data_IF_755495723128
#
_entry.id   IF_755495723128
#
_cell.length_a   1.000
_cell.length_b   1.000
_cell.length_c   1.000
_cell.angle_alpha   90.00
_cell.angle_beta   90.00
_cell.angle_gamma   90.00
#
_symmetry.space_group_name_H-M   'P 1'
#
loop_
_entity.id
_entity.type
_entity.pdbx_description
1 polymer ?
#
# COMPACT_ATOMS: atom_id res chain seq x y z
N UNK A 1 20.28 20.60 -14.95
CA UNK A 1 21.46 19.73 -15.30
C UNK A 1 21.97 18.55 -14.40
N UNK A 2 23.21 19.48 -13.92
CA UNK A 2 24.00 18.24 -13.52
C UNK A 2 23.41 17.42 -12.24
N UNK A 3 22.64 18.56 -11.57
CA UNK A 3 22.03 17.44 -10.07
C UNK A 3 20.93 16.64 -10.62
N UNK A 4 20.14 16.92 -11.59
CA UNK A 4 19.16 16.22 -12.01
C UNK A 4 19.96 14.68 -12.79
N UNK A 5 20.44 14.72 -13.32
CA UNK A 5 21.42 13.45 -13.91
C UNK A 5 21.72 13.19 -13.11
N UNK A 6 22.19 13.65 -11.82
CA UNK A 6 22.50 12.45 -10.62
C UNK A 6 21.63 12.07 -9.77
N UNK A 7 20.29 12.48 -9.85
CA UNK A 7 19.04 11.62 -9.16
C UNK A 7 18.88 10.79 -10.02
N UNK A 8 18.99 11.04 -11.18
CA UNK A 8 18.67 9.82 -11.94
C UNK A 8 19.33 8.71 -12.18
N UNK A 9 20.75 9.10 -12.13
CA UNK A 9 21.32 8.22 -12.21
C UNK A 9 21.07 7.00 -10.43
N UNK A 10 21.18 7.85 -9.83
CA UNK A 10 20.90 7.47 -7.97
C UNK A 10 19.90 6.77 -7.93
N UNK A 11 18.54 6.62 -9.19
CA UNK A 11 17.17 6.09 -9.07
C UNK A 11 17.34 4.67 -9.76
N UNK A 12 18.20 5.03 -11.11
CA UNK A 12 18.33 3.86 -11.93
C UNK A 12 19.57 2.86 -10.80
N UNK A 13 20.83 3.08 -10.12
CA UNK A 13 21.53 2.42 -9.40
C UNK A 13 20.68 1.91 -8.30
N UNK A 14 19.98 2.29 -7.48
CA UNK A 14 18.99 1.28 -6.74
C UNK A 14 18.10 0.35 -7.49
N UNK A 15 17.64 0.59 -8.81
CA UNK A 15 17.27 -0.44 -9.56
C UNK A 15 18.02 -1.77 -10.08
N UNK A 16 19.16 -1.06 -10.14
CA UNK A 16 20.77 -1.95 -10.22
C UNK A 16 20.86 -2.88 -9.28
N UNK A 17 20.23 -2.17 -8.30
CA UNK A 17 20.28 -3.04 -6.46
C UNK A 17 19.69 -4.10 -7.11
N UNK A 18 18.51 -3.80 -6.98
CA UNK A 18 17.30 -4.59 -6.99
C UNK A 18 17.42 -5.65 -8.09
N UNK A 19 17.95 -5.53 -9.61
CA UNK A 19 18.17 -6.51 -10.25
C UNK A 19 19.26 -7.74 -9.87
N UNK A 20 20.32 -7.13 -9.53
CA UNK A 20 21.58 -7.78 -9.02
C UNK A 20 21.21 -8.64 -7.82
N UNK A 21 20.08 -8.25 -6.51
CA UNK A 21 19.63 -9.02 -5.99
C UNK A 21 20.34 -8.05 -4.39
N UNK A 22 21.78 -7.95 -4.33
CA UNK A 22 21.80 -6.91 -3.35
C UNK A 22 23.02 -6.14 -3.69
N UNK A 23 23.73 -4.98 -2.75
CA UNK A 23 25.02 -4.30 -3.22
C UNK A 23 26.53 -5.29 -3.91
N UNK A 24 26.68 -6.29 -2.87
CA UNK A 24 27.62 -6.14 -2.92
C UNK A 24 27.86 -7.41 -4.29
N UNK A 25 26.66 -8.04 -4.61
CA UNK A 25 26.65 -8.52 -6.13
C UNK A 25 26.87 -7.70 -7.36
N UNK A 26 25.65 -6.79 -7.75
CA UNK A 26 26.44 -5.61 -8.27
C UNK A 26 28.14 -5.06 -8.46
N UNK A 27 28.30 -5.17 -7.12
CA UNK A 27 29.60 -4.41 -7.36
C UNK A 27 30.54 -4.96 -7.94
N UNK A 28 30.60 -6.64 -7.81
CA UNK A 28 31.17 -8.07 -8.09
C UNK A 28 30.62 -7.98 -10.15
N UNK A 29 29.52 -8.30 -9.99
CA UNK A 29 29.15 -7.84 -11.80
C UNK A 29 30.02 -6.88 -12.38
N UNK A 30 29.63 -6.09 -11.91
CA UNK A 30 30.41 -4.48 -12.65
C UNK A 30 32.21 -4.53 -12.78
N UNK A 31 32.42 -5.55 -11.87
CA UNK A 31 34.07 -5.62 -11.78
C UNK A 31 35.03 -4.89 -10.97
N UNK A 32 34.34 -4.51 -10.00
CA UNK A 32 34.61 -3.77 -8.58
C UNK A 32 35.00 -5.12 -7.75
N UNK A 33 36.15 -4.98 -6.81
CA UNK A 33 36.91 -5.54 -5.72
C UNK A 33 36.06 -5.29 -4.40
N UNK A 34 35.67 -4.33 -3.91
CA UNK A 34 35.12 -3.91 -2.94
C UNK A 34 33.98 -3.02 -3.06
N UNK A 35 32.83 -2.97 -2.94
CA UNK A 35 31.48 -2.88 -2.58
C UNK A 35 31.43 -1.61 -1.85
N UNK A 36 32.30 -0.61 -1.06
CA UNK A 36 32.30 0.08 -0.22
C UNK A 36 31.71 0.99 -0.75
N UNK A 37 32.14 1.75 -2.14
CA UNK A 37 31.74 2.83 -2.51
C UNK A 37 30.27 2.80 -3.47
N UNK A 38 29.87 1.96 -3.39
CA UNK A 38 28.41 1.40 -3.37
C UNK A 38 27.66 1.91 -2.69
N UNK A 39 27.74 1.11 -1.12
CA UNK A 39 27.16 1.73 -0.27
C UNK A 39 26.71 3.34 -0.03
N UNK A 40 28.49 3.65 0.06
CA UNK A 40 28.40 5.17 0.05
C UNK A 40 27.55 5.89 -0.65
N UNK A 41 27.62 5.47 -1.71
CA UNK A 41 26.49 6.04 -3.02
C UNK A 41 24.99 5.88 -2.78
N UNK A 42 24.94 4.50 -2.27
CA UNK A 42 23.11 4.21 -1.81
C UNK A 42 22.72 5.42 -0.66
N UNK A 43 24.01 5.09 0.31
CA UNK A 43 23.75 6.04 1.42
C UNK A 43 23.48 7.99 1.35
N UNK A 44 23.54 8.21 0.05
CA UNK A 44 24.07 9.60 -0.23
C UNK A 44 24.53 10.20 0.90
N UNK A 45 26.05 9.13 1.19
CA UNK A 45 27.06 9.71 1.58
C UNK A 45 27.50 11.59 1.29
N UNK A 46 27.73 12.40 2.10
CA UNK A 46 28.68 13.57 1.70
C UNK A 46 30.24 13.68 1.60
N UNK A 47 30.72 13.99 0.75
CA UNK A 47 32.32 13.99 0.31
C UNK A 47 32.34 15.42 1.53
N UNK A 48 33.89 15.44 1.91
CA UNK A 48 34.50 16.67 2.72
C UNK A 48 34.21 18.05 2.00
N UNK A 49 33.94 18.35 1.07
CA UNK A 49 33.79 19.58 0.26
C UNK A 49 32.29 19.89 0.09
N UNK A 50 31.19 18.77 0.77
CA UNK A 50 29.99 19.17 0.50
C UNK A 50 28.79 18.56 -0.32
N UNK A 51 29.50 18.00 -0.90
CA UNK A 51 29.17 17.64 -2.01
C UNK A 51 28.88 16.39 -2.33
N UNK A 52 27.34 15.37 -2.29
CA UNK A 52 27.10 14.24 -2.26
C UNK A 52 27.82 13.42 -3.30
N UNK A 53 28.10 12.27 -2.54
CA UNK A 53 28.64 11.23 -3.46
C UNK A 53 27.61 10.58 -4.56
N UNK A 54 27.92 10.61 -5.92
CA UNK A 54 27.52 10.45 -6.98
C UNK A 54 28.02 9.36 -7.60
N UNK A 55 27.59 9.38 -9.02
CA UNK A 55 28.09 8.29 -10.16
C UNK A 55 28.53 9.23 -11.86
N UNK A 56 29.63 9.23 -11.36
CA UNK A 56 30.09 9.88 -12.52
C UNK A 56 29.98 8.92 -14.22
N UNK A 57 30.19 9.11 -15.27
CA UNK A 57 30.31 8.93 -16.21
C UNK A 57 31.15 7.07 -16.52
N UNK A 58 32.34 7.20 -15.68
CA UNK A 58 32.61 5.90 -15.86
C UNK A 58 32.31 4.90 -15.19
N UNK A 59 31.66 5.28 -14.07
CA UNK A 59 31.17 4.27 -12.84
C UNK A 59 30.00 4.15 -13.83
N UNK A 60 29.25 5.13 -14.97
CA UNK A 60 27.54 5.02 -15.14
C UNK A 60 27.85 3.47 -15.85
N UNK A 61 28.97 3.72 -17.28
CA UNK A 61 29.33 2.79 -18.30
C UNK A 61 29.51 1.85 -17.96
N UNK A 62 30.53 1.06 -16.48
CA UNK A 62 30.78 -0.11 -16.20
C UNK A 62 29.32 -0.62 -14.89
N UNK A 63 28.60 -0.12 -14.79
CA UNK A 63 27.19 -0.58 -14.13
C UNK A 63 26.36 -1.02 -15.53
N UNK A 64 25.96 -0.30 -16.35
CA UNK A 64 25.52 -0.50 -17.60
C UNK A 64 26.43 -1.40 -18.63
N UNK A 65 27.10 -1.72 -18.32
CA UNK A 65 27.94 -3.24 -19.14
C UNK A 65 27.83 -4.26 -18.42
N UNK A 66 27.68 -4.00 -16.73
CA UNK A 66 28.00 -5.34 -15.95
C UNK A 66 26.78 -5.85 -15.35
N UNK A 67 25.37 -5.07 -15.97
CA UNK A 67 24.37 -5.40 -16.16
C UNK A 67 23.50 -5.56 -17.42
N UNK A 68 24.24 -5.82 -18.34
CA UNK A 68 23.91 -5.98 -19.81
C UNK A 68 22.54 -4.59 -20.21
N UNK A 69 22.75 -3.30 -19.54
CA UNK A 69 22.18 -2.40 -20.03
C UNK A 69 22.62 -1.52 -21.32
N UNK A 70 22.04 -1.22 -22.32
CA UNK A 70 22.62 0.19 -23.54
C UNK A 70 23.28 1.36 -23.15
N UNK A 71 24.03 1.68 -23.52
CA UNK A 71 25.11 3.05 -22.93
C UNK A 71 23.95 4.11 -22.56
N UNK A 72 24.50 4.92 -21.92
CA UNK A 72 24.03 5.73 -21.75
C UNK A 72 22.28 5.36 -20.65
N UNK A 73 21.76 4.10 -20.32
CA UNK A 73 21.13 4.69 -19.74
C UNK A 73 20.43 4.14 -18.27
N UNK A 74 22.15 4.09 -17.62
CA UNK A 74 21.71 5.44 -16.06
C UNK A 74 21.69 6.38 -15.92
N UNK A 75 21.83 7.11 -17.41
CA UNK A 75 21.76 8.47 -17.18
C UNK A 75 20.38 9.06 -17.78
N UNK A 76 19.74 8.34 -18.35
CA UNK A 76 17.93 8.19 -19.25
C UNK A 76 17.32 7.85 -17.98
N UNK A 77 16.17 8.85 -17.75
CA UNK A 77 14.90 8.36 -16.95
C UNK A 77 14.02 6.88 -17.55
N UNK A 78 14.52 6.43 -16.82
CA UNK A 78 13.56 4.89 -16.80
C UNK A 78 12.26 5.44 -16.15
N UNK A 79 11.48 5.59 -16.64
CA UNK A 79 9.90 5.48 -15.96
C UNK A 79 10.17 3.72 -14.89
N UNK A 80 10.66 4.32 -13.80
CA UNK A 80 10.69 3.12 -12.27
C UNK A 80 8.97 3.13 -12.48
N UNK A 81 8.26 2.93 -13.08
CA UNK A 81 6.82 2.43 -12.77
C UNK A 81 6.68 1.96 -11.43
N UNK A 82 6.14 2.67 -10.48
CA UNK A 82 5.81 1.63 -9.04
C UNK A 82 5.03 0.51 -10.12
N UNK A 83 4.92 -0.78 -9.92
CA UNK A 83 4.51 -1.95 -9.58
C UNK A 83 2.84 -1.51 -9.79
N UNK A 84 2.11 -0.67 -10.64
CA UNK A 84 1.22 -0.18 -11.26
C UNK A 84 1.08 -0.06 -12.56
N UNK A 85 1.51 -1.59 -13.22
CA UNK A 85 0.63 -1.04 -14.86
C UNK A 85 -0.72 -1.62 -14.23
N UNK A 86 -1.78 -0.65 -13.59
CA UNK A 86 -3.09 -0.66 -13.92
C UNK A 86 -2.94 -0.15 -15.12
N UNK A 87 -3.43 -1.35 -16.47
CA UNK A 87 -4.04 -1.42 -17.59
C UNK A 87 -5.17 -0.88 -16.74
N UNK A 88 -5.85 -0.20 -17.65
CA UNK A 88 -7.06 0.34 -17.31
C UNK A 88 -8.17 -0.91 -18.12
N UNK A 89 -8.36 -1.88 -17.25
CA UNK A 89 -9.22 -2.46 -17.08
C UNK A 89 -10.97 -2.15 -16.82
N UNK A 90 -11.24 -1.71 -18.07
CA UNK A 90 -12.57 -0.45 -17.91
C UNK A 90 -13.02 -1.45 -16.41
N UNK A 91 -13.76 0.03 -15.89
CA UNK A 91 -14.02 -0.36 -14.91
C UNK A 91 -15.80 -1.38 -15.12
N UNK A 92 -16.40 -1.50 -16.01
CA UNK A 92 -17.36 -2.22 -16.91
C UNK A 92 -17.03 -3.78 -16.24
N UNK A 93 -16.33 -4.34 -15.66
CA UNK A 93 -16.65 -5.49 -14.98
C UNK A 93 -16.92 -5.98 -14.07
N UNK A 94 -16.85 -5.01 -12.76
CA UNK A 94 -17.46 -5.03 -11.79
C UNK A 94 -18.21 -4.33 -11.05
N UNK A 95 -18.83 -3.79 -11.52
CA UNK A 95 -19.94 -2.74 -11.25
C UNK A 95 -19.45 -2.22 -10.03
N UNK A 96 -18.19 -2.36 -9.39
CA UNK A 96 -18.15 -1.55 -8.21
C UNK A 96 -17.69 0.16 -7.94
N UNK A 97 -17.95 1.06 -7.84
CA UNK A 97 -17.21 2.77 -8.33
C UNK A 97 -16.85 3.38 -6.96
N UNK A 98 -17.40 2.90 -6.03
CA UNK A 98 -17.27 3.32 -4.59
C UNK A 98 -16.58 2.51 -3.44
N UNK A 99 -15.56 2.68 -2.72
CA UNK A 99 -15.23 1.75 -1.74
C UNK A 99 -14.50 1.84 -0.97
N UNK A 100 -15.27 2.13 0.39
CA UNK A 100 -15.32 2.64 1.84
C UNK A 100 -13.84 1.29 2.36
N UNK A 101 -12.74 2.57 2.25
CA UNK A 101 -11.68 2.00 3.23
C UNK A 101 -12.05 2.41 4.84
N UNK A 102 -11.30 1.10 5.64
CA UNK A 102 -11.27 2.17 6.93
C UNK A 102 -9.65 1.91 7.52
N UNK A 103 -9.02 2.72 7.95
CA UNK A 103 -7.92 1.95 9.21
C UNK A 103 -7.97 2.03 10.32
N UNK A 104 -7.84 0.94 10.88
CA UNK A 104 -8.15 1.13 12.91
C UNK A 104 -6.60 0.74 13.15
N UNK A 105 -6.50 1.06 14.74
CA UNK A 105 -4.80 0.66 15.08
C UNK A 105 -4.40 -0.73 15.53
N UNK A 106 -4.54 -1.59 14.82
CA UNK A 106 -3.87 -2.72 14.23
C UNK A 106 -2.55 -2.75 13.72
N UNK A 107 -1.86 -3.14 13.72
CA UNK A 107 -0.38 -2.83 13.01
C UNK A 107 -0.30 -4.00 11.65
N UNK A 108 0.28 -3.57 10.83
CA UNK A 108 0.11 -3.73 9.42
C UNK A 108 -0.52 -2.72 8.27
N UNK A 109 -0.06 -1.20 8.73
CA UNK A 109 -0.32 -0.04 8.12
C UNK A 109 -0.21 -0.45 6.52
N UNK A 110 1.24 -1.25 6.60
CA UNK A 110 1.62 -1.39 4.86
C UNK A 110 0.11 -1.80 4.31
N UNK A 111 -0.66 -2.86 4.74
CA UNK A 111 -1.51 -3.24 3.96
C UNK A 111 -2.68 -1.97 3.78
N UNK A 112 -3.04 -1.82 4.45
CA UNK A 112 -3.83 -0.27 4.29
C UNK A 112 -3.39 0.83 3.44
N UNK A 113 -2.17 1.46 3.15
CA UNK A 113 -1.38 2.09 2.83
C UNK A 113 -1.21 1.32 1.06
N UNK A 114 -1.06 0.30 0.98
CA UNK A 114 -0.99 -0.17 -0.42
C UNK A 114 -1.72 -0.82 -1.47
N UNK A 115 -3.58 -0.87 -0.48
CA UNK A 115 -4.43 -1.32 -0.91
C UNK A 115 -5.04 0.19 -1.56
N UNK A 116 -5.10 1.25 -0.51
CA UNK A 116 -5.32 2.45 -1.29
C UNK A 116 -5.02 3.14 -2.48
N UNK A 117 -3.51 2.62 -2.32
CA UNK A 117 -2.19 2.96 -3.57
C UNK A 117 -3.46 2.64 -4.72
N UNK A 118 -3.71 0.76 -4.48
CA UNK A 118 -3.81 0.22 -5.66
C UNK A 118 -5.45 0.56 -5.91
N UNK A 119 -6.08 1.36 -5.25
CA UNK A 119 -7.47 1.15 -5.16
C UNK A 119 -8.11 2.40 -6.50
N UNK A 120 -7.17 3.75 -5.72
CA UNK A 120 -7.03 4.84 -6.82
C UNK A 120 -6.72 4.75 -7.69
N UNK A 121 -5.03 3.96 -8.32
CA UNK A 121 -4.66 3.32 -9.30
C UNK A 121 -5.59 2.47 -10.22
N UNK A 122 -6.66 2.03 -9.81
CA UNK A 122 -7.86 0.99 -10.75
C UNK A 122 -8.37 2.63 -11.07
N UNK A 123 -8.99 3.26 -10.39
CA UNK A 123 -9.87 4.29 -11.21
C UNK A 123 -11.18 4.27 -10.02
N UNK A 124 -10.60 3.77 -8.97
CA UNK A 124 -11.88 3.57 -7.68
C UNK A 124 -11.91 4.63 -7.27
N UNK A 125 -13.44 5.43 -6.66
CA UNK A 125 -13.73 6.41 -5.76
C UNK A 125 -13.54 5.57 -4.12
N UNK A 126 -12.53 5.92 -3.38
CA UNK A 126 -12.07 5.77 -2.08
C UNK A 126 -12.70 6.69 -1.07
N UNK A 127 -13.53 6.29 -0.34
CA UNK A 127 -14.05 7.08 1.16
C UNK A 127 -13.51 6.34 1.89
N UNK A 128 -12.22 7.35 2.77
CA UNK A 128 -11.66 6.98 3.77
C UNK A 128 -11.83 6.85 4.62
N UNK A 129 -12.34 6.33 6.33
CA UNK A 129 -12.15 6.83 7.49
C UNK A 129 -10.99 6.26 7.87
N UNK A 130 -9.95 6.79 9.37
CA UNK A 130 -9.52 5.82 10.60
C UNK A 130 -9.49 6.79 11.54
N UNK A 131 -9.23 5.69 12.47
CA UNK A 131 -8.79 5.96 14.00
C UNK A 131 -7.89 6.54 14.24
N UNK A 132 -7.96 7.43 15.35
CA UNK A 132 -6.74 8.17 16.18
C UNK A 132 -5.83 7.18 16.53
N UNK A 133 -5.87 5.65 16.89
CA UNK A 133 -4.91 4.76 17.13
C UNK A 133 -4.17 4.47 15.70
N UNK A 134 -4.94 4.40 14.58
CA UNK A 134 -4.16 4.46 13.40
C UNK A 134 -3.01 5.77 12.89
N UNK A 135 -3.52 6.63 13.23
CA UNK A 135 -2.53 7.40 13.10
C UNK A 135 -1.28 7.57 13.61
N UNK A 136 -1.18 6.70 14.83
CA UNK A 136 -0.28 5.88 15.48
C UNK A 136 0.52 5.09 14.85
N UNK A 137 -0.33 4.08 14.37
CA UNK A 137 0.31 2.93 13.96
C UNK A 137 1.17 3.47 12.66
N UNK A 138 0.46 4.63 11.35
CA UNK A 138 0.77 5.04 10.70
C UNK A 138 2.02 5.37 10.90
N UNK A 139 2.76 6.43 12.03
CA UNK A 139 3.97 6.90 12.17
C UNK A 139 4.72 5.74 12.78
N UNK A 140 4.49 5.13 13.59
CA UNK A 140 5.60 4.03 14.04
C UNK A 140 5.65 3.18 13.19
N UNK A 141 5.03 2.55 12.30
CA UNK A 141 5.06 1.31 10.98
C UNK A 141 5.95 2.24 9.66
N UNK A 142 5.24 3.38 9.33
CA UNK A 142 5.69 3.93 8.19
C UNK A 142 6.77 5.29 7.99
N UNK A 143 6.99 5.52 9.26
CA UNK A 143 7.48 7.02 9.19
C UNK A 143 6.42 8.44 8.81
N UNK A 144 5.00 8.11 8.78
CA UNK A 144 4.29 8.78 8.03
C UNK A 144 3.15 9.54 9.18
N UNK A 145 2.89 10.93 8.89
CA UNK A 145 2.61 11.47 9.78
C UNK A 145 1.36 11.83 9.36
N UNK A 146 -0.07 10.91 9.35
CA UNK A 146 -1.44 11.05 8.73
C UNK A 146 -1.74 12.11 10.18
N UNK A 147 -2.26 13.02 9.09
CA UNK A 147 -2.97 14.06 9.82
C UNK A 147 -4.58 13.84 10.20
N UNK A 148 -4.40 15.32 11.60
CA UNK A 148 -5.80 14.26 11.91
C UNK A 148 -6.90 15.31 11.61
N UNK A 149 -6.78 15.77 10.57
CA UNK A 149 -8.16 17.04 9.54
C UNK A 149 -8.31 16.17 8.81
N UNK A 150 -9.52 15.72 8.39
CA UNK A 150 -10.11 15.04 7.05
C UNK A 150 -9.18 15.93 5.73
N UNK A 151 -9.52 16.90 5.79
CA UNK A 151 -9.24 17.74 4.79
C UNK A 151 -7.68 17.42 4.42
N UNK A 152 -6.55 17.65 5.41
CA UNK A 152 -4.97 17.36 5.37
C UNK A 152 -4.81 16.50 5.04
N UNK A 153 -5.37 15.19 5.84
CA UNK A 153 -5.01 13.57 5.12
C UNK A 153 -5.69 13.33 4.02
N UNK A 154 -6.84 13.69 3.68
CA UNK A 154 -6.74 13.93 1.78
C UNK A 154 -5.72 14.75 0.88
N UNK A 155 -5.15 15.99 1.44
CA UNK A 155 -4.61 16.53 0.23
C UNK A 155 -3.01 15.74 0.55
N UNK A 156 -2.64 15.39 1.89
CA UNK A 156 -1.36 14.74 2.16
C UNK A 156 -1.17 13.42 1.19
N UNK A 157 -2.34 12.65 1.33
CA UNK A 157 -2.57 11.43 0.91
C UNK A 157 -2.89 11.18 -1.29
N UNK A 158 -3.54 12.50 -1.69
CA UNK A 158 -3.86 12.54 -3.24
C UNK A 158 -2.54 13.18 -3.48
N UNK A 159 -1.73 13.99 -2.52
CA UNK A 159 0.08 13.91 -2.91
C UNK A 159 0.82 12.94 -3.32
N UNK A 160 0.60 12.19 -2.16
CA UNK A 160 1.60 10.94 -1.87
C UNK A 160 1.14 9.96 -3.48
N UNK A 161 0.07 9.77 -3.68
CA UNK A 161 -0.60 8.94 -4.47
C UNK A 161 -0.77 9.06 -5.60
N UNK A 162 -0.94 10.83 -5.83
CA UNK A 162 -0.58 11.29 -7.50
C UNK A 162 -2.62 10.95 -7.71
N UNK A 163 -3.49 10.54 -7.03
CA UNK A 163 -4.70 10.45 -7.54
C UNK A 163 -5.51 11.80 -7.52
N UNK A 164 -6.65 12.08 -8.68
CA UNK A 164 -7.41 13.18 -8.64
C UNK A 164 -8.21 13.31 -6.80
N UNK A 165 -8.30 14.84 -6.50
CA UNK A 165 -9.45 15.06 -5.91
C UNK A 165 -10.38 14.02 -5.75
N UNK A 166 -11.43 14.16 -6.55
CA UNK A 166 -12.39 13.30 -6.32
C UNK A 166 -12.45 12.01 -6.53
N UNK A 167 -11.10 10.91 -6.33
CA UNK A 167 -11.07 9.88 -6.27
C UNK A 167 -11.03 9.64 -4.51
N UNK A 168 -10.44 10.50 -3.89
CA UNK A 168 -10.47 10.53 -2.50
C UNK A 168 -11.12 11.11 -1.66
N UNK A 169 -12.09 10.70 -0.89
CA UNK A 169 -12.73 11.42 -0.08
C UNK A 169 -12.22 10.83 1.70
N UNK A 170 -11.92 12.00 2.66
CA UNK A 170 -11.41 11.15 4.12
C UNK A 170 -12.67 12.46 5.01
N UNK A 171 -13.09 11.53 5.90
CA UNK A 171 -14.18 11.35 6.72
C UNK A 171 -13.85 11.37 8.27
N UNK A 172 -14.02 12.57 8.65
CA UNK A 172 -13.56 12.68 10.42
C UNK A 172 -14.77 11.19 11.38
N UNK A 173 -13.86 11.28 12.50
CA UNK A 173 -14.71 10.30 13.01
C UNK A 173 -15.88 9.86 13.71
N UNK A 174 -16.52 11.59 13.68
CA UNK A 174 -17.74 11.46 13.87
C UNK A 174 -18.41 12.48 12.94
N UNK A 175 -18.19 12.54 12.05
CA UNK A 175 -18.90 12.88 10.75
C UNK A 175 -19.89 12.38 10.28
N UNK A 176 -21.15 12.22 10.92
CA UNK A 176 -22.08 12.00 10.57
C UNK A 176 -23.23 12.00 9.17
N UNK A 177 -22.85 13.46 8.96
CA UNK A 177 -23.59 13.28 7.47
C UNK A 177 -22.66 12.80 6.21
N UNK A 178 -22.22 12.37 6.17
CA UNK A 178 -21.11 11.72 5.50
C UNK A 178 -22.25 10.12 4.79
N UNK A 179 -21.34 10.02 3.27
CA UNK A 179 -22.26 9.17 3.01
C UNK A 179 -22.02 7.68 3.28
N UNK A 180 -21.17 7.38 4.13
CA UNK A 180 -20.56 6.20 4.47
C UNK A 180 -22.24 5.89 5.84
N UNK A 181 -22.59 7.42 6.36
CA UNK A 181 -23.14 6.83 7.74
C UNK A 181 -24.69 5.99 7.36
N UNK A 182 -25.22 6.02 6.31
CA UNK A 182 -26.59 6.14 5.63
C UNK A 182 -26.86 4.96 4.17
N UNK A 183 -27.11 4.19 5.00
CA UNK A 183 -28.16 2.83 3.80
C UNK A 183 -28.47 3.55 2.21
N UNK A 184 -29.13 4.90 2.25
CA UNK A 184 -29.58 5.07 0.74
C UNK A 184 -28.33 6.17 -0.12
N UNK A 185 -27.39 6.10 0.02
CA UNK A 185 -26.05 6.59 -0.48
C UNK A 185 -24.80 5.86 0.10
N UNK A 186 -24.86 4.98 0.27
CA UNK A 186 -23.54 3.80 0.63
C UNK A 186 -22.61 3.80 -0.35
N UNK A 187 -21.27 3.62 -0.07
CA UNK A 187 -20.06 2.69 -1.46
C UNK A 187 -20.73 1.51 -1.55
N UNK A 188 -20.04 0.88 -2.28
CA UNK A 188 -20.34 -0.45 -3.19
C UNK A 188 -19.85 -1.80 -2.33
N UNK A 189 -18.92 -0.99 -1.08
CA UNK A 189 -18.58 -1.97 -0.18
C UNK A 189 -17.76 -1.35 0.72
N UNK A 190 -17.18 -2.06 1.76
CA UNK A 190 -16.56 -1.74 2.84
C UNK A 190 -15.40 -2.55 3.29
N UNK A 191 -13.75 -2.33 3.53
CA UNK A 191 -12.40 -2.64 3.55
C UNK A 191 -12.29 -2.27 4.93
N UNK A 192 -12.16 -2.76 5.87
CA UNK A 192 -11.17 -2.85 7.24
C UNK A 192 -9.71 -3.42 7.36
N UNK A 193 -9.07 -2.15 6.92
CA UNK A 193 -7.53 -2.83 6.88
C UNK A 193 -6.34 -1.91 7.36
N UNK A 194 -5.63 -2.04 8.13
CA UNK A 194 -5.78 -3.10 9.11
C UNK A 194 -7.21 -3.19 10.09
N UNK A 195 -7.61 -4.29 10.62
CA UNK A 195 -8.61 -4.45 11.28
C UNK A 195 -8.08 -4.72 13.03
N UNK A 196 -8.46 -3.71 14.11
CA UNK A 196 -7.89 -4.23 15.22
C UNK A 196 -9.53 -5.13 15.92
N UNK A 197 -8.40 -5.77 16.60
CA UNK A 197 -9.60 -6.97 17.53
C UNK A 197 -10.91 -5.90 17.94
N UNK A 198 -10.52 -4.31 18.97
CA UNK A 198 -11.36 -3.61 19.65
C UNK A 198 -12.61 -3.72 18.61
N UNK A 199 -11.60 -2.96 17.13
CA UNK A 199 -12.95 -2.25 16.01
C UNK A 199 -13.81 -3.71 15.56
N UNK A 200 -13.29 -4.78 15.41
CA UNK A 200 -13.80 -6.22 15.29
C UNK A 200 -14.71 -5.92 16.38
N UNK A 201 -14.69 -6.12 17.67
CA UNK A 201 -15.88 -6.38 18.71
C UNK A 201 -16.95 -5.28 18.43
N UNK A 202 -16.59 -3.98 18.67
CA UNK A 202 -17.37 -3.26 17.77
C UNK A 202 -18.83 -3.40 17.31
N UNK A 203 -18.13 -3.71 15.43
CA UNK A 203 -18.50 -4.06 14.93
C UNK A 203 -19.42 -5.21 15.02
N UNK A 204 -18.80 -6.16 15.82
CA UNK A 204 -19.79 -7.81 15.95
C UNK A 204 -20.58 -7.39 16.96
N UNK A 205 -20.73 -6.44 17.51
CA UNK A 205 -21.96 -5.95 18.86
C UNK A 205 -23.00 -4.88 18.16
N UNK A 206 -22.61 -4.35 16.98
CA UNK A 206 -23.49 -2.97 16.34
C UNK A 206 -23.07 -1.79 17.35
N UNK A 207 -21.77 -1.62 18.12
CA UNK A 207 -22.13 -0.22 19.16
C UNK A 207 -22.42 1.01 18.31
N UNK A 208 -21.50 0.93 16.99
CA UNK A 208 -21.79 2.15 16.05
C UNK A 208 -21.23 3.70 16.58
N UNK A 209 -20.35 3.78 17.65
CA UNK A 209 -20.01 5.32 18.38
C UNK A 209 -19.26 5.78 17.56
N UNK A 210 -18.79 5.46 16.50
CA UNK A 210 -17.68 5.80 15.64
C UNK A 210 -18.12 5.62 13.91
N UNK A 211 -18.58 6.88 13.04
CA UNK A 211 -18.26 6.73 11.38
C UNK A 211 -17.83 5.34 11.00
N UNK A 212 -16.59 5.15 11.46
CA UNK A 212 -16.20 3.61 10.91
C UNK A 212 -16.96 2.60 11.21
N UNK A 213 -17.48 2.28 12.71
CA UNK A 213 -18.22 1.36 13.01
C UNK A 213 -19.68 1.52 12.27
N UNK A 214 -20.21 2.40 12.41
CA UNK A 214 -21.58 3.12 11.63
C UNK A 214 -21.23 2.57 10.20
N UNK A 215 -20.09 3.31 9.62
CA UNK A 215 -20.32 2.44 8.27
C UNK A 215 -20.23 1.09 8.06
N UNK A 216 -19.62 0.44 9.01
CA UNK A 216 -19.67 -0.90 8.73
C UNK A 216 -21.35 -1.65 9.42
N UNK A 217 -21.50 -1.18 10.10
CA UNK A 217 -23.31 -1.51 10.70
C UNK A 217 -24.00 -1.00 8.85
N UNK A 218 -23.80 0.25 8.68
CA UNK A 218 -24.74 0.36 6.93
C UNK A 218 -24.14 -0.73 6.57
N UNK A 219 -23.13 -1.50 5.91
CA UNK A 219 -22.56 -2.25 5.19
C UNK A 219 -23.25 -3.20 5.54
N UNK A 220 -23.60 -4.37 6.78
CA UNK A 220 -24.06 -5.38 7.00
C UNK A 220 -25.33 -5.71 6.77
N UNK A 221 -26.70 -4.65 7.13
CA UNK A 221 -27.76 -4.10 7.15
C UNK A 221 -28.06 -4.24 5.53
N UNK A 222 -27.21 -3.53 4.95
CA UNK A 222 -27.66 -3.46 3.60
C UNK A 222 -26.88 -4.40 2.85
N UNK A 223 -26.48 -5.65 3.41
CA UNK A 223 -25.53 -6.71 2.73
C UNK A 223 -24.90 -6.24 1.66
N UNK A 224 -23.82 -5.42 1.81
CA UNK A 224 -22.95 -4.87 1.08
C UNK A 224 -21.60 -6.04 1.12
N UNK A 225 -20.73 -6.34 0.53
CA UNK A 225 -19.40 -6.55 1.03
C UNK A 225 -18.55 -6.28 1.54
N UNK A 226 -18.52 -6.47 3.25
CA UNK A 226 -17.82 -5.86 4.24
C UNK A 226 -16.79 -7.03 4.30
N UNK A 227 -15.37 -6.71 3.82
CA UNK A 227 -13.93 -7.29 4.44
C UNK A 227 -13.55 -6.82 5.45
N UNK A 228 -13.11 -7.32 6.50
CA UNK A 228 -11.95 -7.48 7.68
C UNK A 228 -10.71 -8.04 7.72
N UNK A 229 -9.83 -7.12 8.12
CA UNK A 229 -8.38 -7.87 7.95
C UNK A 229 -8.25 -7.51 9.21
N UNK A 230 -8.47 -8.65 9.98
CA UNK A 230 -7.50 -8.52 11.66
C UNK A 230 -6.33 -8.68 11.40
N UNK A 231 -5.27 -7.89 12.41
CA UNK A 231 -4.23 -8.18 12.34
C UNK A 231 -3.87 -8.84 14.04
N UNK A 232 -3.89 -10.13 14.36
CA UNK A 232 -3.30 -10.01 16.40
C UNK A 232 -3.00 -11.43 16.02
N UNK A 233 -2.23 -11.71 16.87
CA UNK A 233 -1.41 -13.23 17.46
C UNK A 233 -1.06 -13.24 18.57
N UNK A 234 -1.10 -14.24 19.85
CA UNK A 234 -2.49 -14.95 19.39
C UNK A 234 -4.02 -14.85 19.60
N UNK A 235 -4.65 -15.81 19.13
CA UNK A 235 -6.35 -14.94 18.78
C UNK A 235 -6.68 -15.73 20.05
N UNK A 236 -7.63 -14.49 21.62
CA UNK A 236 -8.16 -15.56 22.51
C UNK A 236 -9.53 -16.06 22.03
N UNK A 237 -10.38 -16.32 22.57
CA UNK A 237 -11.91 -16.99 22.52
C UNK A 237 -13.20 -16.07 22.03
N UNK A 238 -12.79 -14.50 22.63
CA UNK A 238 -13.95 -13.78 22.60
C UNK A 238 -13.20 -13.12 21.12
N UNK A 239 -11.93 -13.16 20.41
CA UNK A 239 -11.93 -12.61 19.22
C UNK A 239 -12.52 -13.41 18.30
N UNK A 240 -12.03 -14.92 18.26
CA UNK A 240 -12.68 -16.06 17.64
C UNK A 240 -14.09 -15.87 17.74
N UNK A 241 -15.04 -15.57 18.65
CA UNK A 241 -16.64 -15.68 18.71
C UNK A 241 -16.80 -14.57 17.90
N UNK A 242 -16.10 -13.01 18.10
CA UNK A 242 -16.61 -12.05 17.17
C UNK A 242 -16.20 -12.55 16.29
N UNK A 243 -15.15 -12.58 15.60
CA UNK A 243 -15.11 -12.99 13.93
C UNK A 243 -15.86 -14.20 13.70
N UNK A 244 -16.35 -15.14 14.23
CA UNK A 244 -17.59 -16.25 13.75
C UNK A 244 -18.76 -15.85 13.52
N UNK A 245 -18.98 -14.57 14.75
CA UNK A 245 -20.49 -14.07 14.87
C UNK A 245 -20.16 -12.99 13.24
N UNK A 246 -19.69 -12.25 12.87
CA UNK A 246 -19.18 -11.35 11.45
C UNK A 246 -19.44 -12.25 10.36
N UNK A 247 -18.81 -13.33 10.53
CA UNK A 247 -18.24 -14.30 9.66
C UNK A 247 -19.68 -15.01 8.82
N UNK A 248 -20.90 -15.45 10.75
CA UNK A 248 -22.37 -15.89 9.99
C UNK A 248 -23.37 -14.73 9.27
N UNK A 249 -22.69 -13.03 9.47
CA UNK A 249 -23.63 -12.51 8.76
C UNK A 249 -22.74 -12.39 7.29
N UNK A 250 -22.13 -13.00 6.96
CA UNK A 250 -21.86 -12.92 5.65
C UNK A 250 -20.63 -11.83 5.31
N UNK A 251 -19.51 -11.31 6.10
CA UNK A 251 -18.95 -10.59 6.53
C UNK A 251 -17.45 -11.34 6.11
N UNK A 252 -16.77 -11.12 5.37
CA UNK A 252 -15.28 -11.80 4.53
C UNK A 252 -14.51 -11.18 5.97
N UNK A 253 -13.96 -12.55 6.56
CA UNK A 253 -12.76 -12.84 7.64
C UNK A 253 -11.81 -12.94 7.26
N UNK A 254 -10.36 -11.81 6.87
CA UNK A 254 -9.74 -12.01 5.89
C UNK A 254 -8.01 -12.24 6.26
N UNK A 255 -7.42 -13.04 7.59
CA UNK A 255 -6.30 -12.23 8.32
C UNK A 255 -5.39 -12.35 7.16
N UNK A 256 -4.38 -11.33 7.78
CA UNK A 256 -2.86 -10.69 6.60
C UNK A 256 -1.84 -12.32 6.79
N UNK A 257 -2.35 -13.41 6.61
CA UNK A 257 -1.66 -14.37 6.47
C UNK A 257 -0.99 -14.33 5.31
N UNK A 258 0.20 -13.43 4.92
CA UNK A 258 0.68 -13.88 3.61
C UNK A 258 1.35 -15.14 3.07
N UNK A 259 0.66 -16.02 1.89
CA UNK A 259 1.34 -17.37 1.78
C UNK A 259 2.66 -17.07 0.56
N UNK A 260 3.65 -18.23 0.90
CA UNK A 260 5.48 -18.03 0.58
C UNK A 260 5.25 -19.14 -0.83
N UNK A 261 4.03 -19.74 -1.23
CA UNK A 261 3.90 -20.51 -2.16
C UNK A 261 4.55 -19.69 -3.91
N UNK A 262 4.52 -18.10 -3.60
CA UNK A 262 4.69 -17.53 -5.00
C UNK A 262 6.66 -16.92 -4.65
N UNK A 263 6.97 -17.57 -3.52
CA UNK A 263 7.88 -17.21 -3.12
C UNK A 263 8.61 -15.80 -3.42
N UNK A 264 8.11 -15.24 -2.21
CA UNK A 264 8.32 -13.82 -2.35
C UNK A 264 9.63 -13.16 -1.78
N UNK A 265 10.16 -12.01 -2.83
CA UNK A 265 11.52 -12.08 -2.56
C UNK A 265 11.34 -10.08 -1.59
N UNK A 266 10.30 -9.94 -0.87
CA UNK A 266 10.31 -8.65 -0.46
C UNK A 266 9.09 -8.53 0.42
N UNK A 267 9.18 -7.95 1.31
CA UNK A 267 8.36 -7.29 2.43
C UNK A 267 6.56 -7.00 1.47
N UNK A 268 7.55 -6.00 0.16
CA UNK A 268 6.58 -5.65 -0.34
C UNK A 268 5.71 -6.74 -1.55
N UNK A 269 5.83 -8.23 -1.76
CA UNK A 269 5.17 -8.99 -2.05
C UNK A 269 4.60 -9.68 -1.12
N UNK A 270 4.94 -9.88 -0.08
CA UNK A 270 3.79 -10.46 0.89
C UNK A 270 2.85 -9.46 1.19
N UNK A 271 3.05 -7.81 1.17
CA UNK A 271 1.46 -6.80 1.44
C UNK A 271 1.06 -7.25 -0.05
N UNK A 272 1.20 -7.53 -1.37
CA UNK A 272 1.22 -7.58 -2.58
C UNK A 272 -0.15 -8.55 -2.44
N UNK A 273 0.51 -9.76 -1.78
CA UNK A 273 -0.14 -11.13 -1.71
C UNK A 273 -1.12 -10.82 -0.64
N UNK A 274 -1.12 -9.77 0.55
CA UNK A 274 -2.72 -9.75 1.29
C UNK A 274 -3.63 -8.99 0.36
N UNK A 275 -3.10 -8.14 -0.12
CA UNK A 275 -3.79 -6.83 -0.69
C UNK A 275 -4.91 -7.44 -2.36
N UNK A 276 -3.50 -7.84 -2.99
CA UNK A 276 -4.61 -9.51 -3.81
C UNK A 276 -5.69 -10.23 -3.27
N UNK A 277 -5.42 -10.15 -2.37
CA UNK A 277 -6.40 -11.54 -1.71
C UNK A 277 -7.87 -10.38 -1.18
N UNK A 278 -7.50 -9.52 -1.35
CA UNK A 278 -8.98 -8.83 -0.66
C UNK A 278 -9.50 -8.19 -1.94
N UNK A 279 -9.12 -7.78 -3.39
CA UNK A 279 -8.87 -7.56 -4.36
C UNK A 279 -9.82 -8.56 -4.58
N UNK A 280 -9.23 -10.08 -4.67
CA UNK A 280 -9.95 -11.62 -5.31
C UNK A 280 -11.58 -11.21 -4.16
N UNK A 281 -11.97 -11.18 -3.62
CA UNK A 281 -13.38 -10.84 -2.84
C UNK A 281 -14.28 -10.10 -3.55
N UNK A 282 -13.65 -8.87 -3.81
CA UNK A 282 -14.69 -7.88 -4.24
C UNK A 282 -14.44 -8.07 -6.03
N UNK A 283 -13.64 -9.01 -6.38
CA UNK A 283 -13.74 -9.43 -8.04
C UNK A 283 -12.79 -8.43 -9.08
N UNK A 284 -11.90 -7.81 -8.23
CA UNK A 284 -11.48 -6.29 -8.70
C UNK A 284 -9.69 -6.85 -10.03
N UNK A 285 -10.41 -7.19 -10.67
CA UNK A 285 -8.88 -7.78 -11.47
C UNK A 285 -7.85 -7.14 -11.41
N UNK A 286 -7.00 -7.79 -11.02
CA UNK A 286 -5.18 -7.00 -10.87
C UNK A 286 -3.97 -8.32 -11.44
N UNK A 287 -3.07 -7.24 -11.46
CA UNK A 287 -1.98 -8.30 -11.23
C UNK A 287 -0.80 -8.02 -10.41
N UNK A 288 -1.30 -7.73 -9.37
CA UNK A 288 -0.15 -8.07 -8.16
C UNK A 288 0.35 -9.47 -8.03
N UNK A 289 -0.74 -10.45 -8.29
CA UNK A 289 0.78 -12.30 -7.83
C UNK A 289 -0.03 -12.65 -9.13
N UNK A 290 0.83 -13.76 -9.29
CA UNK A 290 0.00 -14.82 -10.36
C UNK A 290 -1.14 -15.42 -9.74
N UNK A 291 -1.77 -15.65 -11.18
CA UNK A 291 -3.20 -16.71 -10.67
C UNK A 291 -2.36 -18.53 -10.51
N UNK A 292 -3.10 -18.90 -9.30
CA UNK A 292 -2.34 -20.24 -9.06
C UNK A 292 -2.45 -20.98 -10.31
N UNK A 293 -1.65 -21.77 -10.32
CA UNK A 293 -1.17 -23.03 -11.65
C UNK A 293 -1.15 -22.14 -12.94
N UNK A 294 -0.95 -20.83 -13.36
CA UNK A 294 -1.41 -19.78 -14.60
C UNK A 294 0.44 -19.92 -14.56
#
# INVERSE_FOLDING_TARGET
MKKEIQAIRLANFRQLIKEAGNISKLAHLCGYKKPVYFYQINAQKEKPNGQTMGIGNAMARKLEAGMNKPEGWLSQEHHSTPKTNFASASNEKSGLHTITLAWTGASGMPYGMRLLEVLLGMGHTVYLVYSQAAQVVAQQELDFALPSSPQAARETLCQKFQCKPEQLHVFGSQEWFAPIASGNATADAMIVCPASMGSIAAIAHGTADTLLERAADVAIKERRPLILVPREAPLSALHLENLLKLAQLGCTILPPAAGFYNKPQSVDDMVDFVVARILDQLRLPHQLMPQWGG
#
